data_IF_509183886151
#
_entry.id   IF_509183886151
#
_cell.length_a   1.000
_cell.length_b   1.000
_cell.length_c   1.000
_cell.angle_alpha   90.00
_cell.angle_beta   90.00
_cell.angle_gamma   90.00
#
_symmetry.space_group_name_H-M   'P 1'
#
loop_
_entity.id
_entity.type
_entity.pdbx_description
1 polymer ?
#
# COMPACT_ATOMS: atom_id res chain seq x y z
N UNK A 1 -15.16 -11.96 0.21
CA UNK A 1 -15.08 -11.28 -0.56
C UNK A 1 -13.32 -10.93 -0.24
N UNK A 2 -12.47 -11.31 -0.56
CA UNK A 2 -10.91 -11.01 -0.30
C UNK A 2 -10.52 -9.67 -0.49
N UNK A 3 -9.92 -8.95 0.17
CA UNK A 3 -9.65 -7.45 0.74
C UNK A 3 -8.01 -7.57 0.61
N UNK A 4 -7.88 -7.05 -0.21
CA UNK A 4 -6.11 -6.83 -0.12
C UNK A 4 -5.58 -5.31 -0.21
N UNK A 5 -4.48 -5.64 0.23
CA UNK A 5 -3.93 -3.92 0.45
C UNK A 5 -2.31 -3.90 0.13
N UNK A 6 -2.09 -2.78 -0.34
CA UNK A 6 -0.81 -2.55 -0.70
C UNK A 6 -0.48 -0.88 0.05
N UNK A 7 0.77 -1.44 0.18
CA UNK A 7 1.64 -0.31 1.11
C UNK A 7 2.99 0.30 -0.18
N UNK A 8 2.92 1.71 -0.79
CA UNK A 8 3.80 1.79 -1.81
C UNK A 8 4.14 3.25 -1.11
N UNK A 9 5.38 3.89 -2.35
CA UNK A 9 5.75 5.05 -2.14
C UNK A 9 5.24 5.61 -3.59
N UNK A 10 4.82 6.70 -3.38
CA UNK A 10 4.77 7.78 -5.15
C UNK A 10 6.02 8.19 -5.51
N UNK A 11 6.00 8.42 -6.61
CA UNK A 11 7.09 9.14 -7.63
C UNK A 11 7.80 10.18 -6.44
N UNK A 12 6.83 11.53 -6.49
CA UNK A 12 6.66 12.84 -5.12
C UNK A 12 7.29 12.34 -4.43
N UNK A 13 7.23 10.71 -3.50
CA UNK A 13 8.05 10.36 -2.56
C UNK A 13 6.73 10.20 -1.40
N UNK A 14 5.45 10.78 -1.77
CA UNK A 14 4.32 9.99 -0.70
C UNK A 14 4.28 8.78 -0.30
N UNK A 15 4.35 8.76 0.78
CA UNK A 15 3.80 7.35 1.11
C UNK A 15 2.52 6.71 1.49
N UNK A 16 1.46 5.93 0.46
CA UNK A 16 0.24 5.26 0.18
C UNK A 16 0.02 4.27 0.63
N UNK A 17 -1.09 4.00 1.50
CA UNK A 17 -1.68 2.64 2.17
C UNK A 17 -2.88 2.82 1.06
N UNK A 18 -3.16 1.87 0.36
CA UNK A 18 -3.94 1.16 -0.58
C UNK A 18 -4.83 -0.39 -0.23
N UNK A 19 -6.45 0.34 -0.55
CA UNK A 19 -7.01 -1.25 0.05
C UNK A 19 -7.86 -1.39 -1.09
N UNK A 20 -7.62 -2.36 -1.87
CA UNK A 20 -8.48 -2.82 -2.94
C UNK A 20 -8.81 -4.36 -3.11
N UNK A 21 -9.66 -4.38 -3.96
CA UNK A 21 -10.33 -5.87 -4.37
C UNK A 21 -9.84 -6.52 -5.35
N UNK A 22 -9.90 -7.47 -5.93
CA UNK A 22 -9.28 -7.90 -6.99
C UNK A 22 -9.77 -9.13 -7.73
N UNK A 23 -10.80 -9.25 -8.75
CA UNK A 23 -11.37 -10.75 -9.34
C UNK A 23 -9.73 -11.09 -10.31
N UNK A 24 -8.69 -10.74 -10.25
CA UNK A 24 -7.55 -11.46 -10.93
C UNK A 24 -7.51 -10.77 -12.53
N UNK A 25 -8.75 -10.00 -13.21
CA UNK A 25 -8.84 -9.41 -14.82
C UNK A 25 -9.16 -7.39 -14.02
N UNK A 26 -10.04 -7.55 -13.01
CA UNK A 26 -10.43 -6.45 -12.44
C UNK A 26 -10.05 -5.98 -11.53
N UNK A 27 -9.31 -4.87 -11.08
CA UNK A 27 -8.77 -4.73 -9.52
C UNK A 27 -9.78 -2.86 -9.27
N UNK A 28 -10.63 -3.07 -8.28
CA UNK A 28 -11.19 -1.58 -8.20
C UNK A 28 -10.46 -1.76 -6.33
N UNK A 29 -10.30 -0.34 -6.56
CA UNK A 29 -9.49 0.53 -5.63
C UNK A 29 -10.80 0.66 -4.34
N UNK A 30 -11.05 0.11 -2.74
CA UNK A 30 -11.89 0.51 -2.42
C UNK A 30 -12.03 1.73 -1.49
N UNK A 31 -10.33 1.75 -1.00
CA UNK A 31 -9.82 3.10 0.12
C UNK A 31 -8.61 2.92 -0.57
N UNK A 32 -8.33 5.06 -0.65
CA UNK A 32 -6.68 5.05 -0.64
C UNK A 32 -6.50 6.56 0.39
N UNK A 33 -5.25 6.39 1.49
CA UNK A 33 -5.13 7.15 2.52
C UNK A 33 -3.92 7.17 2.43
N UNK A 34 -3.21 8.29 3.02
CA UNK A 34 -1.46 8.29 3.38
C UNK A 34 -1.49 7.23 4.65
N UNK A 35 -0.67 6.58 4.53
CA UNK A 35 0.10 6.18 5.54
C UNK A 35 0.05 6.26 7.05
N UNK A 36 -0.16 5.10 7.74
CA UNK A 36 0.02 5.87 9.33
C UNK A 36 1.36 5.50 10.08
N UNK A 37 2.04 6.47 10.65
CA UNK A 37 2.91 6.58 11.04
C UNK A 37 3.21 4.61 11.52
N UNK A 38 2.89 3.50 12.11
CA UNK A 38 3.31 2.66 12.34
C UNK A 38 3.09 1.78 11.07
N UNK A 39 2.54 1.82 9.85
CA UNK A 39 2.34 1.44 8.32
C UNK A 39 3.49 2.14 7.57
N UNK A 40 3.96 3.35 7.90
CA UNK A 40 5.41 3.52 7.70
C UNK A 40 6.32 3.28 7.97
N UNK A 41 6.75 3.02 9.31
CA UNK A 41 7.75 2.25 9.87
C UNK A 41 8.00 0.79 9.36
N UNK A 42 6.74 -0.25 9.76
CA UNK A 42 6.43 -1.41 8.58
C UNK A 42 7.28 -1.34 6.99
N UNK A 43 6.44 -0.37 6.26
CA UNK A 43 6.69 -0.09 5.24
C UNK A 43 8.48 0.19 4.63
N UNK A 44 9.18 0.99 5.98
CA UNK A 44 10.88 1.57 6.17
C UNK A 44 11.38 0.10 6.08
N UNK A 45 11.18 -0.28 7.11
CA UNK A 45 11.96 -1.69 7.34
C UNK A 45 11.88 -2.65 6.40
N UNK A 46 11.18 -2.87 5.70
CA UNK A 46 10.54 -3.86 4.58
C UNK A 46 11.02 -3.33 3.20
N UNK A 47 11.27 -2.18 3.15
CA UNK A 47 12.03 -1.66 1.75
C UNK A 47 13.56 -1.70 2.19
N UNK A 48 14.04 -1.17 3.22
CA UNK A 48 15.51 -1.14 3.84
C UNK A 48 15.75 -3.06 3.51
N UNK A 49 15.19 -3.54 3.82
CA UNK A 49 15.43 -5.19 3.30
C UNK A 49 15.37 -5.46 1.92
N UNK A 50 15.19 -5.07 0.86
CA UNK A 50 15.10 -4.99 -0.36
C UNK A 50 15.90 -4.80 -1.11
N UNK A 51 16.69 -3.34 -0.37
CA UNK A 51 17.74 -2.27 -1.39
C UNK A 51 19.13 -3.28 -0.49
#
# INVERSE_FOLDING_TARGET
ESRYYALGRTVGGRQLFVCFWTDGKTTRVIAARAMTENETRYYERRYAAIK
#
